data_IF_878351945269
#
_entry.id   IF_878351945269
#
_cell.length_a   1.000
_cell.length_b   1.000
_cell.length_c   1.000
_cell.angle_alpha   90.00
_cell.angle_beta   90.00
_cell.angle_gamma   90.00
#
_symmetry.space_group_name_H-M   'P 1'
#
loop_
_entity.id
_entity.type
_entity.pdbx_description
1 polymer ?
#
# COMPACT_ATOMS: atom_id res chain seq x y z
N UNK A 1 -7.27 -6.81 2.50
CA UNK A 1 -8.31 -6.44 1.82
C UNK A 1 -7.78 -5.80 0.73
N UNK A 2 -7.15 -5.66 -0.15
CA UNK A 2 -6.80 -5.17 -1.27
C UNK A 2 -7.02 -5.85 -2.72
N UNK A 3 -7.09 -6.52 -2.86
CA UNK A 3 -7.00 -7.57 -3.99
C UNK A 3 -8.40 -7.54 -4.62
N UNK A 4 -9.49 -6.88 -4.45
CA UNK A 4 -10.89 -7.36 -4.20
C UNK A 4 -11.60 -6.63 -4.67
N UNK A 5 -12.70 -6.34 -6.16
CA UNK A 5 -13.71 -5.14 -6.62
C UNK A 5 -14.79 -5.85 -5.84
N UNK A 6 -15.80 -4.79 -5.17
CA UNK A 6 -16.56 -5.73 -3.91
C UNK A 6 -17.50 -4.25 -4.58
N UNK A 7 -18.92 -4.81 -4.71
CA UNK A 7 -20.15 -4.21 -4.79
C UNK A 7 -21.25 -4.12 -3.83
N UNK A 8 -21.72 -3.33 -3.63
CA UNK A 8 -23.21 -3.44 -2.68
C UNK A 8 -24.28 -3.10 -3.48
N UNK A 9 -25.12 -4.20 -2.78
CA UNK A 9 -26.61 -4.65 -3.76
C UNK A 9 -27.29 -3.97 -2.39
N UNK A 10 -28.38 -3.54 -3.16
CA UNK A 10 -29.38 -3.27 -1.67
C UNK A 10 -30.48 -4.01 -1.90
N UNK A 11 -31.08 -4.92 -0.95
CA UNK A 11 -32.17 -6.22 -0.91
C UNK A 11 -33.54 -4.84 -0.55
N UNK A 12 -34.23 -6.02 -1.04
CA UNK A 12 -35.59 -5.40 -0.90
C UNK A 12 -36.59 -5.00 0.23
N UNK A 13 -35.45 -6.02 0.95
CA UNK A 13 -36.01 -5.56 3.08
C UNK A 13 -35.28 -4.82 3.38
N UNK A 14 -34.15 -3.88 2.70
CA UNK A 14 -33.75 -2.79 3.45
C UNK A 14 -32.42 -3.28 4.13
N UNK A 15 -32.30 -4.37 3.69
CA UNK A 15 -30.49 -4.72 4.32
C UNK A 15 -29.73 -4.87 2.78
N UNK A 16 -28.66 -5.08 2.60
CA UNK A 16 -27.24 -4.79 1.56
C UNK A 16 -26.77 -5.99 1.92
N UNK A 17 -26.13 -6.26 0.37
CA UNK A 17 -25.23 -7.48 0.51
C UNK A 17 -23.91 -6.88 -0.29
N UNK A 18 -22.76 -7.16 0.32
CA UNK A 18 -21.49 -6.87 -0.52
C UNK A 18 -21.11 -7.87 -0.63
N UNK A 19 -21.05 -8.17 -2.39
CA UNK A 19 -20.54 -9.00 -3.38
C UNK A 19 -18.69 -8.75 -3.47
N UNK A 20 -17.82 -9.62 -3.22
CA UNK A 20 -17.04 -9.55 -4.21
C UNK A 20 -16.93 -10.36 -5.28
N UNK A 21 -16.84 -9.49 -6.60
CA UNK A 21 -17.21 -10.08 -8.12
C UNK A 21 -15.75 -10.56 -8.92
N UNK A 22 -14.82 -9.63 -8.49
CA UNK A 22 -13.20 -10.02 -9.27
C UNK A 22 -12.25 -9.84 -8.26
N UNK A 23 -10.90 -10.59 -8.45
CA UNK A 23 -9.48 -10.46 -7.95
C UNK A 23 -8.85 -9.19 -8.77
N UNK A 24 -7.80 -8.49 -8.34
CA UNK A 24 -7.08 -7.74 -9.03
C UNK A 24 -5.65 -8.06 -8.96
N UNK A 25 -4.89 -8.05 -9.92
CA UNK A 25 -4.17 -9.09 -9.94
C UNK A 25 -3.30 -7.91 -10.85
N UNK A 26 -1.61 -8.32 -10.24
CA UNK A 26 -0.95 -7.18 -11.09
C UNK A 26 -0.57 -7.65 -12.48
N UNK A 27 1.10 -6.91 -12.93
CA UNK A 27 1.26 -7.46 -14.48
C UNK A 27 1.87 -8.50 -14.86
N UNK A 28 2.22 -9.23 -13.85
CA UNK A 28 2.33 -10.74 -13.82
C UNK A 28 1.23 -12.09 -13.58
N UNK A 29 0.22 -11.47 -13.23
CA UNK A 29 -1.52 -12.37 -12.96
C UNK A 29 -0.89 -12.89 -11.28
N UNK A 30 -0.37 -12.19 -10.59
CA UNK A 30 0.04 -12.65 -9.05
C UNK A 30 -1.65 -11.89 -8.48
N UNK A 31 -2.14 -12.03 -7.32
CA UNK A 31 -2.92 -11.31 -6.48
C UNK A 31 -2.01 -10.21 -6.02
N UNK A 32 -3.12 -8.96 -6.29
CA UNK A 32 -2.23 -8.01 -5.73
C UNK A 32 -1.38 -7.57 -4.49
N UNK A 33 -2.34 -8.24 -3.58
CA UNK A 33 -1.98 -8.41 -2.05
C UNK A 33 -1.54 -9.55 -1.13
N UNK A 34 -1.11 -10.36 -1.71
CA UNK A 34 -0.07 -11.49 -1.80
C UNK A 34 1.42 -10.69 -2.45
N UNK A 35 1.36 -9.33 -2.85
CA UNK A 35 2.67 -9.05 -3.29
C UNK A 35 2.42 -7.72 -3.29
N UNK A 36 2.67 -6.72 -2.39
CA UNK A 36 3.52 -5.11 -2.18
C UNK A 36 4.57 -5.44 -0.46
N UNK A 37 5.68 -6.60 -1.42
CA UNK A 37 6.66 -6.14 -0.29
C UNK A 37 7.55 -5.01 -0.68
N UNK A 38 7.90 -4.10 -0.03
CA UNK A 38 8.42 -2.96 -0.23
C UNK A 38 9.82 -3.42 -1.10
N UNK A 39 10.26 -2.93 -1.87
CA UNK A 39 11.50 -2.56 -2.39
C UNK A 39 12.94 -2.35 -1.56
N UNK A 40 13.15 -1.55 -0.55
CA UNK A 40 13.36 -1.79 0.80
C UNK A 40 12.33 -1.61 1.94
N UNK A 41 12.62 -2.17 2.54
CA UNK A 41 12.02 -1.87 4.58
C UNK A 41 12.41 -1.54 5.25
N UNK A 42 11.74 -0.02 5.13
CA UNK A 42 12.53 1.25 6.46
C UNK A 42 11.52 1.01 7.29
N UNK A 43 11.72 1.14 8.80
CA UNK A 43 11.13 0.97 9.86
C UNK A 43 11.07 2.64 10.88
N UNK A 44 10.22 2.87 11.07
CA UNK A 44 9.93 4.26 11.86
C UNK A 44 10.43 4.06 13.23
N UNK A 45 11.94 4.59 13.53
CA UNK A 45 12.10 4.30 14.90
C UNK A 45 10.99 5.70 15.85
N UNK A 46 10.22 5.04 16.34
CA UNK A 46 8.99 6.27 16.86
C UNK A 46 9.70 6.49 18.22
N UNK A 47 11.21 6.54 18.96
CA UNK A 47 11.91 6.67 19.93
C UNK A 47 12.51 7.89 19.23
N UNK A 48 13.32 7.57 18.19
CA UNK A 48 13.92 8.84 17.62
C UNK A 48 13.09 9.62 16.95
N UNK A 49 12.05 9.37 16.51
CA UNK A 49 10.69 10.90 15.90
C UNK A 49 10.40 11.26 17.50
N UNK A 50 10.20 10.84 18.61
CA UNK A 50 9.30 11.74 19.13
C UNK A 50 10.68 12.74 19.89
N UNK A 51 11.98 12.22 19.97
CA UNK A 51 12.87 12.48 20.78
C UNK A 51 13.23 13.91 19.78
N UNK A 52 13.77 13.70 18.57
CA UNK A 52 14.53 14.64 17.90
C UNK A 52 13.27 15.08 16.74
N UNK A 53 12.52 14.58 16.59
CA UNK A 53 10.97 15.33 15.44
C UNK A 53 12.20 14.68 13.91
N UNK A 54 12.33 14.24 13.67
CA UNK A 54 12.76 12.95 12.37
C UNK A 54 12.79 12.12 12.41
N UNK A 55 12.31 11.83 10.92
CA UNK A 55 11.74 10.37 10.51
C UNK A 55 12.37 10.40 9.26
N UNK A 56 14.13 9.69 10.09
CA UNK A 56 15.46 9.56 9.35
C UNK A 56 15.27 8.32 8.00
N UNK A 57 13.82 7.61 8.03
CA UNK A 57 13.44 6.66 6.86
C UNK A 57 13.05 7.97 5.70
N UNK A 58 12.20 9.01 6.17
CA UNK A 58 11.68 9.41 4.85
C UNK A 58 12.66 10.73 4.86
N UNK A 59 13.61 10.84 5.35
CA UNK A 59 14.93 11.47 5.05
C UNK A 59 16.24 11.02 4.33
N UNK A 60 15.92 9.78 4.54
CA UNK A 60 17.06 8.79 3.49
C UNK A 60 16.68 8.17 2.12
N UNK A 61 14.76 8.07 2.19
CA UNK A 61 14.50 7.91 1.11
C UNK A 61 14.76 9.14 0.01
N UNK A 62 13.96 10.37 0.94
CA UNK A 62 14.30 11.79 -0.23
C UNK A 62 15.68 11.42 -0.99
N UNK A 63 16.86 11.22 0.00
CA UNK A 63 18.63 11.26 -0.43
C UNK A 63 18.25 10.19 -1.68
N UNK A 64 17.82 9.15 -1.79
CA UNK A 64 17.88 8.03 -2.70
C UNK A 64 17.83 8.46 -4.04
N UNK A 65 16.37 9.52 -4.09
CA UNK A 65 15.26 9.90 -5.26
C UNK A 65 16.57 11.22 -6.78
N UNK A 66 17.91 11.65 -5.67
CA UNK A 66 18.36 12.24 -6.68
C UNK A 66 19.95 12.26 -7.17
N UNK A 67 19.84 11.11 -7.38
CA UNK A 67 21.15 10.22 -8.05
C UNK A 67 20.24 9.36 -9.24
N UNK A 68 19.45 10.18 -10.23
CA UNK A 68 19.45 9.82 -11.51
C UNK A 68 20.06 10.77 -12.58
N UNK A 69 21.47 10.06 -12.80
CA UNK A 69 21.95 10.52 -14.40
C UNK A 69 20.83 10.72 -15.48
N UNK A 70 20.44 11.45 -15.81
CA UNK A 70 20.10 11.83 -17.33
C UNK A 70 20.79 11.13 -18.20
N UNK A 71 20.22 10.13 -19.07
CA UNK A 71 20.65 9.39 -20.29
C UNK A 71 20.20 10.60 -21.64
#
# INVERSE_FOLDING_TARGET
MGDTATRFIDLADGSGLQLTFAQLLDASGQKLGERVEPQQQVNLDAKVMAAQGQDVPLKESSASQRHRPAM
#
